data_IF_440061426703
#
_entry.id   IF_440061426703
#
_cell.length_a   1.000
_cell.length_b   1.000
_cell.length_c   1.000
_cell.angle_alpha   90.00
_cell.angle_beta   90.00
_cell.angle_gamma   90.00
#
_symmetry.space_group_name_H-M   'P 1'
#
loop_
_entity.id
_entity.type
_entity.pdbx_description
1 polymer ?
#
# COMPACT_ATOMS: atom_id res chain seq x y z
N UNK A 1 8.06 -81.80 25.47
CA UNK A 1 7.71 -81.74 23.64
C UNK A 1 6.43 -81.49 23.41
N UNK A 2 6.19 -80.40 23.02
CA UNK A 2 6.46 -79.06 23.51
C UNK A 2 5.75 -77.95 23.39
N UNK A 3 6.35 -76.76 24.01
CA UNK A 3 6.03 -75.24 23.43
C UNK A 3 4.92 -74.77 23.13
N UNK A 4 4.93 -73.50 24.21
CA UNK A 4 4.70 -71.71 24.21
C UNK A 4 4.23 -71.11 25.25
N UNK A 5 5.24 -69.75 25.11
CA UNK A 5 5.32 -68.96 26.18
C UNK A 5 4.23 -67.97 26.49
N UNK A 6 4.76 -67.56 28.16
CA UNK A 6 3.78 -65.67 28.24
C UNK A 6 4.20 -64.81 28.06
N UNK A 7 3.73 -63.57 27.33
CA UNK A 7 4.97 -62.16 27.42
C UNK A 7 3.65 -61.37 27.38
N UNK A 8 2.95 -61.12 28.15
CA UNK A 8 2.32 -59.43 28.38
C UNK A 8 2.80 -58.32 29.09
N UNK A 9 4.09 -57.82 28.61
CA UNK A 9 4.09 -56.52 28.98
C UNK A 9 3.14 -55.35 29.40
N UNK A 10 3.03 -55.14 30.76
CA UNK A 10 2.93 -53.75 31.46
C UNK A 10 2.80 -52.71 30.93
N UNK A 11 2.19 -51.72 30.27
CA UNK A 11 2.17 -50.19 29.65
C UNK A 11 2.33 -49.25 30.70
N UNK A 12 3.88 -48.54 31.19
CA UNK A 12 4.56 -47.65 31.84
C UNK A 12 3.59 -46.19 31.00
N UNK A 13 2.57 -45.78 31.55
CA UNK A 13 2.54 -44.16 30.97
C UNK A 13 3.01 -43.42 31.66
N UNK A 14 3.92 -42.66 31.06
CA UNK A 14 4.55 -41.41 31.25
C UNK A 14 4.10 -40.19 30.68
N UNK A 15 3.50 -38.99 31.82
CA UNK A 15 2.72 -38.00 31.75
C UNK A 15 4.48 -37.06 31.49
N UNK A 16 4.54 -36.72 30.53
CA UNK A 16 4.93 -35.39 30.02
C UNK A 16 4.17 -33.96 29.60
N UNK A 17 4.07 -33.47 30.77
CA UNK A 17 3.83 -31.79 30.86
C UNK A 17 4.69 -31.19 30.04
N UNK A 18 4.49 -30.79 28.54
CA UNK A 18 4.95 -30.11 27.88
C UNK A 18 4.17 -28.37 28.42
N UNK A 19 4.97 -27.72 28.71
CA UNK A 19 5.08 -26.33 28.67
C UNK A 19 4.77 -25.53 27.61
N UNK A 20 3.73 -25.16 27.17
CA UNK A 20 3.34 -24.28 25.89
C UNK A 20 3.72 -23.15 26.26
N UNK A 21 4.97 -22.72 26.38
CA UNK A 21 5.03 -21.14 25.92
C UNK A 21 4.58 -20.79 24.82
N UNK A 22 2.99 -20.29 24.46
CA UNK A 22 1.75 -19.46 23.35
C UNK A 22 2.90 -18.42 22.85
N UNK A 23 4.11 -18.03 22.59
CA UNK A 23 4.36 -16.93 21.80
C UNK A 23 3.43 -16.65 20.67
N UNK A 24 3.19 -15.54 21.10
CA UNK A 24 1.82 -14.73 20.83
C UNK A 24 2.65 -14.24 19.27
N UNK A 25 2.41 -15.25 17.92
CA UNK A 25 3.15 -14.67 16.84
C UNK A 25 2.30 -12.96 16.59
N UNK A 26 2.83 -12.07 17.17
CA UNK A 26 2.41 -10.26 16.49
C UNK A 26 1.70 -10.85 15.13
N UNK A 27 0.19 -10.87 14.67
CA UNK A 27 -0.34 -10.99 13.37
C UNK A 27 0.69 -9.59 12.82
N UNK A 28 1.52 -10.12 11.84
CA UNK A 28 2.45 -9.18 11.08
C UNK A 28 1.31 -8.24 9.66
N UNK A 29 0.20 -7.79 10.51
CA UNK A 29 -0.57 -6.69 9.59
C UNK A 29 -1.26 -5.88 10.41
N UNK A 30 -1.43 -4.81 9.91
CA UNK A 30 -2.52 -3.78 10.38
C UNK A 30 -3.66 -4.36 10.86
N UNK A 31 -3.99 -3.79 12.42
CA UNK A 31 -5.46 -4.44 12.62
C UNK A 31 -6.41 -3.84 11.76
N UNK A 32 -7.49 -4.59 12.10
CA UNK A 32 -8.93 -3.74 11.25
C UNK A 32 -9.59 -3.02 11.22
N UNK A 33 -9.69 -1.51 10.53
CA UNK A 33 -10.46 -0.54 10.69
C UNK A 33 -11.63 -0.24 9.33
N UNK A 34 -13.00 -0.36 9.46
CA UNK A 34 -13.84 -0.58 8.62
C UNK A 34 -13.99 -1.20 7.51
N UNK A 35 -13.34 -2.97 8.06
CA UNK A 35 -13.02 -3.29 5.97
C UNK A 35 -14.04 -3.57 5.78
N UNK A 36 -15.18 -3.85 6.32
CA UNK A 36 -16.43 -4.19 5.47
C UNK A 36 -17.17 -3.23 4.73
N UNK A 37 -17.13 -1.95 5.10
CA UNK A 37 -17.00 -0.70 4.06
C UNK A 37 -16.71 -0.11 2.92
N UNK A 38 -14.74 -0.98 2.86
CA UNK A 38 -13.65 -0.90 2.18
C UNK A 38 -13.44 -1.94 1.19
N UNK A 39 -14.25 -3.02 1.59
CA UNK A 39 -13.87 -4.32 1.04
C UNK A 39 -14.27 -4.40 -0.30
N UNK A 40 -13.23 -5.19 -1.54
CA UNK A 40 -13.73 -5.41 -2.65
C UNK A 40 -14.88 -5.99 -3.09
N UNK A 41 -16.17 -5.59 -3.45
CA UNK A 41 -17.77 -6.24 -3.19
C UNK A 41 -17.13 -7.47 -3.90
N UNK A 42 -16.97 -7.72 -5.25
CA UNK A 42 -16.91 -8.83 -5.72
C UNK A 42 -15.75 -9.07 -6.89
N UNK A 43 -15.09 -10.31 -7.21
CA UNK A 43 -14.13 -10.18 -8.10
C UNK A 43 -14.52 -11.14 -9.01
N UNK A 44 -14.78 -10.41 -10.52
CA UNK A 44 -15.28 -10.60 -11.46
C UNK A 44 -14.43 -11.79 -12.27
N UNK A 45 -13.20 -11.48 -12.39
CA UNK A 45 -11.66 -12.15 -12.94
C UNK A 45 -10.32 -12.13 -11.59
N UNK A 46 -10.19 -13.53 -11.65
CA UNK A 46 -8.57 -13.79 -11.10
C UNK A 46 -7.72 -14.21 -12.62
N UNK A 47 -6.36 -13.58 -12.08
CA UNK A 47 -5.47 -14.31 -13.35
C UNK A 47 -4.10 -14.02 -12.36
N UNK A 48 -3.41 -14.82 -12.79
CA UNK A 48 -1.62 -15.11 -12.42
C UNK A 48 -1.54 -15.67 -11.20
N UNK A 49 -2.56 -16.75 -10.42
CA UNK A 49 -2.35 -16.89 -9.28
C UNK A 49 -3.24 -15.56 -8.25
N UNK A 50 -4.09 -15.00 -8.01
CA UNK A 50 -4.34 -13.44 -7.80
C UNK A 50 -3.39 -12.30 -7.88
N UNK A 51 -3.09 -12.25 -8.67
CA UNK A 51 -1.58 -11.31 -8.76
C UNK A 51 -2.40 -10.33 -9.65
N UNK A 52 -3.47 -10.67 -10.45
CA UNK A 52 -4.07 -9.91 -11.51
C UNK A 52 -5.52 -10.21 -11.39
N UNK A 53 -6.43 -9.48 -10.48
CA UNK A 53 -7.63 -9.14 -10.09
C UNK A 53 -8.45 -8.35 -10.98
N UNK A 54 -9.86 -8.41 -11.59
CA UNK A 54 -10.57 -7.37 -12.18
C UNK A 54 -11.85 -7.79 -10.91
N UNK A 55 -11.40 -6.35 -10.59
CA UNK A 55 -12.86 -6.21 -9.10
C UNK A 55 -13.96 -5.42 -9.75
N UNK A 56 -14.89 -5.72 -9.45
CA UNK A 56 -16.17 -5.04 -9.80
C UNK A 56 -16.27 -3.76 -9.39
N UNK A 57 -16.79 -2.68 -9.91
CA UNK A 57 -16.90 -1.18 -10.09
C UNK A 57 -18.67 -0.71 -10.27
N UNK A 58 -19.12 -0.97 -9.45
CA UNK A 58 -20.70 -0.32 -9.77
C UNK A 58 -21.00 1.06 -9.76
N UNK A 59 -21.39 1.82 -10.32
CA UNK A 59 -21.48 3.98 -10.31
C UNK A 59 -22.14 3.77 -9.03
N UNK A 60 -23.80 3.38 -9.16
CA UNK A 60 -24.78 3.35 -8.31
C UNK A 60 -24.47 3.14 -7.22
N UNK A 61 -23.30 2.02 -6.49
CA UNK A 61 -23.22 1.49 -5.10
C UNK A 61 -22.23 2.15 -4.73
N UNK A 62 -20.85 2.52 -5.72
CA UNK A 62 -19.50 2.64 -5.48
C UNK A 62 -18.91 4.14 -5.03
N UNK A 63 -20.08 4.88 -5.71
CA UNK A 63 -19.87 6.48 -6.05
C UNK A 63 -21.48 6.78 -5.42
N UNK A 64 -22.80 6.92 -6.15
CA UNK A 64 -23.82 7.64 -5.68
C UNK A 64 -23.80 7.11 -4.50
N UNK A 65 -24.48 5.83 -4.10
CA UNK A 65 -24.98 5.75 -2.57
C UNK A 65 -23.89 5.60 -2.13
N UNK A 66 -22.52 5.78 -1.82
CA UNK A 66 -21.19 5.81 -0.77
C UNK A 66 -21.03 7.22 -0.84
N UNK A 67 -21.33 8.44 -1.63
CA UNK A 67 -21.12 9.95 -1.90
C UNK A 67 -22.56 10.44 -1.29
N UNK A 68 -22.66 11.17 -0.40
CA UNK A 68 -23.70 12.46 -0.21
C UNK A 68 -23.46 13.40 -1.16
N UNK A 69 -22.29 13.83 -1.54
CA UNK A 69 -22.21 14.46 -2.87
C UNK A 69 -21.25 14.02 -3.83
N UNK A 70 -21.63 13.23 -4.74
CA UNK A 70 -21.13 12.69 -6.12
C UNK A 70 -19.27 12.90 -5.91
N UNK A 71 -18.28 12.82 -5.93
CA UNK A 71 -16.88 12.54 -5.99
C UNK A 71 -16.43 13.86 -4.92
N UNK A 72 -17.80 14.28 -4.35
CA UNK A 72 -17.21 15.78 -3.11
C UNK A 72 -16.94 15.26 -1.60
N UNK A 73 -18.03 14.98 -1.31
CA UNK A 73 -18.75 14.08 0.15
C UNK A 73 -19.12 12.88 0.30
N UNK A 74 -18.12 12.20 0.92
CA UNK A 74 -18.62 11.03 1.59
C UNK A 74 -19.68 10.81 2.31
N UNK A 75 -20.43 9.81 2.80
CA UNK A 75 -21.17 9.62 3.97
C UNK A 75 -20.48 9.51 5.21
N UNK A 76 -20.81 9.61 6.45
CA UNK A 76 -20.13 10.01 7.79
C UNK A 76 -20.19 8.70 8.14
N UNK A 77 -20.61 7.57 8.01
CA UNK A 77 -20.37 6.74 8.04
C UNK A 77 -18.57 5.84 7.23
N UNK A 78 -18.31 6.42 6.70
CA UNK A 78 -17.46 6.26 5.78
C UNK A 78 -15.73 6.88 6.51
N UNK A 79 -16.55 7.65 7.64
CA UNK A 79 -15.41 8.97 7.99
C UNK A 79 -14.67 8.41 9.69
N UNK A 80 -13.97 9.13 9.89
CA UNK A 80 -13.70 9.13 11.49
C UNK A 80 -12.92 10.17 11.80
N UNK A 81 -12.79 11.00 12.40
CA UNK A 81 -12.14 12.32 12.96
C UNK A 81 -11.12 11.88 13.52
N UNK A 82 -10.93 10.90 14.25
CA UNK A 82 -9.95 10.45 15.00
C UNK A 82 -8.72 11.41 14.79
N UNK A 83 -7.94 10.93 13.61
CA UNK A 83 -6.59 11.76 13.02
C UNK A 83 -6.01 12.92 13.17
N UNK A 84 -7.22 13.69 13.43
CA UNK A 84 -7.57 15.37 13.65
C UNK A 84 -6.45 15.91 14.53
N UNK A 85 -6.77 14.99 15.86
CA UNK A 85 -5.75 15.53 16.74
C UNK A 85 -3.91 15.36 16.40
N UNK A 86 -4.02 14.78 15.83
CA UNK A 86 -2.53 14.02 15.61
C UNK A 86 -1.89 15.07 14.02
N UNK A 87 -2.73 15.82 13.70
CA UNK A 87 -2.59 16.29 12.36
C UNK A 87 -1.87 17.35 12.04
N UNK A 88 -1.00 17.48 11.62
CA UNK A 88 0.43 18.89 11.67
C UNK A 88 0.81 18.80 10.04
N UNK A 89 0.60 20.52 10.05
CA UNK A 89 1.80 20.74 8.95
C UNK A 89 2.78 21.02 9.32
N UNK A 90 3.88 20.31 8.01
CA UNK A 90 5.66 19.86 8.58
C UNK A 90 6.62 20.02 7.45
N UNK A 91 7.65 20.49 7.96
CA UNK A 91 8.42 21.18 6.78
C UNK A 91 9.86 20.49 7.22
N UNK A 92 10.64 19.77 6.20
CA UNK A 92 12.01 19.74 6.31
C UNK A 92 12.75 20.65 5.31
N UNK A 93 14.09 20.61 5.88
CA UNK A 93 14.70 21.11 4.79
C UNK A 93 15.77 19.83 4.16
N UNK A 94 15.63 20.31 2.45
CA UNK A 94 16.73 19.48 1.91
C UNK A 94 16.72 20.04 0.86
N UNK A 95 17.60 19.58 -0.36
CA UNK A 95 18.11 19.91 -1.85
C UNK A 95 18.39 21.80 -0.96
N UNK A 96 18.48 22.75 -0.30
CA UNK A 96 18.50 23.52 -0.60
C UNK A 96 17.54 24.42 -1.16
N UNK A 97 15.91 23.88 -0.43
CA UNK A 97 14.78 24.08 -0.03
C UNK A 97 13.85 23.67 1.07
N UNK A 98 12.71 24.10 1.53
CA UNK A 98 11.47 23.18 2.45
C UNK A 98 10.92 22.47 1.47
N UNK A 99 10.75 21.57 1.81
CA UNK A 99 9.83 19.77 1.09
C UNK A 99 8.68 20.29 2.33
N UNK A 100 7.33 20.42 2.17
CA UNK A 100 6.01 20.79 2.74
C UNK A 100 5.63 19.66 2.73
N UNK A 101 4.49 18.51 3.94
CA UNK A 101 4.13 17.95 4.32
C UNK A 101 3.29 18.02 4.92
N UNK A 102 1.52 17.46 4.83
CA UNK A 102 0.91 17.40 6.05
C UNK A 102 1.35 15.60 6.69
N UNK A 103 1.01 15.91 8.19
CA UNK A 103 1.16 14.54 8.66
C UNK A 103 0.14 14.57 9.68
N UNK A 104 -0.17 12.69 9.66
CA UNK A 104 -1.10 12.26 11.24
C UNK A 104 -0.50 11.01 11.93
N UNK A 105 -0.74 10.97 13.14
CA UNK A 105 0.04 9.98 13.93
C UNK A 105 1.24 9.95 14.24
N UNK A 106 2.04 9.29 14.33
CA UNK A 106 3.60 9.19 15.11
C UNK A 106 4.66 9.50 14.64
N UNK A 107 4.21 11.54 14.81
CA UNK A 107 5.11 12.20 14.06
C UNK A 107 7.09 12.48 14.43
N UNK A 108 6.80 12.83 15.39
CA UNK A 108 7.89 12.77 15.97
C UNK A 108 8.93 11.41 15.72
N UNK A 109 8.35 10.22 15.44
CA UNK A 109 9.33 9.30 15.09
C UNK A 109 9.00 7.77 16.22
N UNK A 110 10.31 6.98 15.92
CA UNK A 110 9.31 5.62 16.26
C UNK A 110 7.71 5.11 16.01
N UNK A 111 7.63 5.42 14.68
CA UNK A 111 6.53 4.58 13.90
C UNK A 111 6.56 3.69 13.72
N UNK A 112 5.94 2.52 13.47
CA UNK A 112 5.87 1.01 13.63
C UNK A 112 5.57 1.07 11.71
N UNK A 113 5.26 1.79 10.93
CA UNK A 113 4.88 1.96 10.04
C UNK A 113 4.59 3.48 9.05
N UNK A 114 5.50 3.62 8.00
CA UNK A 114 5.49 5.27 7.14
C UNK A 114 4.39 5.40 6.15
N UNK A 115 3.23 5.26 5.48
CA UNK A 115 2.62 5.62 4.86
C UNK A 115 2.85 6.58 3.72
N UNK A 116 3.56 7.17 2.84
CA UNK A 116 3.71 8.73 2.18
C UNK A 116 2.65 8.62 1.05
N UNK A 117 1.71 9.71 0.86
CA UNK A 117 1.40 9.88 -0.38
C UNK A 117 1.57 11.12 -1.10
N UNK A 118 1.89 10.30 -2.46
CA UNK A 118 2.35 11.62 -3.79
C UNK A 118 0.82 11.38 -4.55
N UNK A 119 0.61 13.32 -4.18
CA UNK A 119 -0.39 13.62 -5.36
C UNK A 119 -0.38 13.46 -6.88
N UNK A 120 -1.24 13.30 -7.76
CA UNK A 120 -1.08 13.48 -9.06
C UNK A 120 -1.19 15.09 -9.58
N UNK A 121 -1.48 14.81 -10.97
CA UNK A 121 -1.38 17.11 -11.26
C UNK A 121 -2.81 17.53 -10.80
N UNK A 122 -2.47 18.67 -10.86
CA UNK A 122 -3.52 20.01 -9.82
C UNK A 122 -3.59 19.45 -8.48
N UNK A 123 -2.76 18.60 -7.95
CA UNK A 123 -3.10 17.68 -6.63
C UNK A 123 -1.52 18.94 -5.36
N UNK A 124 -1.84 19.17 -4.02
CA UNK A 124 -0.76 19.57 -3.08
C UNK A 124 -0.44 18.33 -1.83
N UNK A 125 -0.05 18.55 -0.99
CA UNK A 125 0.14 18.58 0.26
C UNK A 125 -1.15 18.10 0.82
N UNK A 126 -2.46 18.76 0.59
CA UNK A 126 -3.94 18.91 1.38
C UNK A 126 -4.54 17.46 1.04
N UNK A 127 -4.35 17.11 -0.64
CA UNK A 127 -4.93 16.46 -1.65
C UNK A 127 -5.28 15.03 -0.56
N UNK A 128 -4.12 14.11 -0.52
CA UNK A 128 -4.00 13.25 0.48
C UNK A 128 -4.81 13.67 2.10
N UNK A 129 -4.92 14.65 2.56
CA UNK A 129 -5.60 15.10 3.74
C UNK A 129 -6.88 15.06 3.95
N UNK A 130 -7.57 15.47 2.47
CA UNK A 130 -8.87 15.22 2.12
C UNK A 130 -9.70 14.32 3.14
N UNK A 131 -10.69 14.22 4.08
CA UNK A 131 -11.38 13.23 4.63
C UNK A 131 -12.38 12.81 4.34
N UNK A 132 -13.24 13.27 3.04
CA UNK A 132 -14.54 13.55 2.39
C UNK A 132 -14.46 12.92 1.14
N UNK A 133 -13.04 13.13 0.61
CA UNK A 133 -12.73 12.91 -1.19
C UNK A 133 -12.91 11.60 -1.10
N UNK A 134 -13.61 11.05 -2.24
CA UNK A 134 -12.27 9.47 -2.83
C UNK A 134 -13.22 8.41 -1.63
N UNK A 135 -14.18 8.57 -1.67
CA UNK A 135 -15.00 8.07 -0.98
C UNK A 135 -14.42 7.76 0.48
N UNK A 136 -13.67 8.54 1.22
CA UNK A 136 -13.40 8.12 2.59
C UNK A 136 -12.32 7.60 2.65
N UNK A 137 -11.64 7.53 1.73
CA UNK A 137 -10.23 6.55 1.66
C UNK A 137 -9.42 7.27 2.48
N UNK A 138 -8.90 8.11 1.76
CA UNK A 138 -7.84 8.89 2.75
C UNK A 138 -8.06 9.15 4.13
N UNK A 139 -9.07 9.30 4.41
CA UNK A 139 -9.48 9.04 5.88
C UNK A 139 -9.16 7.57 6.20
N UNK A 140 -9.31 6.44 5.86
CA UNK A 140 -9.41 5.33 5.98
C UNK A 140 -7.78 5.02 6.35
N UNK A 141 -7.09 5.45 5.35
CA UNK A 141 -5.84 5.04 5.88
C UNK A 141 -4.91 5.97 6.84
N UNK A 142 -5.59 7.09 6.55
CA UNK A 142 -5.34 8.32 8.23
C UNK A 142 -5.30 7.49 9.46
N UNK A 143 -6.80 6.83 9.59
CA UNK A 143 -7.21 6.04 10.37
C UNK A 143 -6.54 4.41 10.78
N UNK A 144 -6.11 3.92 10.26
CA UNK A 144 -5.14 2.73 9.94
C UNK A 144 -3.85 3.41 10.18
N UNK A 145 -3.12 4.06 10.28
CA UNK A 145 -2.39 4.61 10.66
C UNK A 145 -1.75 5.20 12.18
N UNK A 146 -3.09 6.26 12.29
CA UNK A 146 -2.94 7.17 13.61
C UNK A 146 -3.01 5.82 14.53
N UNK A 147 -3.79 4.99 14.46
CA UNK A 147 -4.70 4.11 15.50
C UNK A 147 -3.31 2.80 15.66
N UNK A 148 -2.61 2.41 14.95
CA UNK A 148 -1.72 1.02 15.17
C UNK A 148 -0.34 1.85 15.08
N UNK A 149 0.06 3.23 15.41
CA UNK A 149 1.38 3.63 15.48
C UNK A 149 2.37 3.94 14.61
N UNK A 150 1.32 3.99 13.48
CA UNK A 150 2.17 4.44 12.40
C UNK A 150 2.25 5.85 11.56
N UNK A 151 2.81 6.08 10.94
CA UNK A 151 2.62 7.81 10.70
C UNK A 151 2.09 7.83 8.79
N UNK A 152 1.18 8.81 8.89
CA UNK A 152 0.93 8.98 7.28
C UNK A 152 0.96 10.20 7.10
N UNK A 153 2.24 10.43 5.67
CA UNK A 153 2.33 11.63 4.84
C UNK A 153 1.85 11.90 3.71
N UNK A 154 1.08 13.57 3.61
CA UNK A 154 0.95 13.94 2.07
C UNK A 154 1.82 14.98 2.07
N UNK A 155 2.64 14.49 0.71
CA UNK A 155 3.72 15.33 0.79
C UNK A 155 3.41 16.62 -0.36
N UNK A 156 4.10 17.50 -0.14
CA UNK A 156 4.29 18.66 -1.38
C UNK A 156 5.67 18.42 -2.03
N UNK A 157 6.19 18.67 -3.20
CA UNK A 157 7.14 18.58 -4.11
C UNK A 157 7.50 19.55 -4.89
N UNK A 158 8.84 19.81 -5.49
CA UNK A 158 8.78 20.53 -6.53
C UNK A 158 8.16 20.85 -8.22
N UNK A 159 8.47 19.14 -8.45
CA UNK A 159 7.56 19.41 -10.01
C UNK A 159 7.25 17.70 -10.00
N UNK A 160 6.85 17.49 -11.00
CA UNK A 160 6.98 15.84 -11.48
C UNK A 160 7.93 15.03 -12.12
N UNK A 161 9.62 15.77 -11.89
CA UNK A 161 10.87 15.20 -12.52
C UNK A 161 11.38 15.33 -11.26
N UNK A 162 12.85 15.29 -12.01
CA UNK A 162 14.11 15.02 -11.01
C UNK A 162 14.27 15.60 -9.61
N UNK A 163 13.54 17.25 -9.21
CA UNK A 163 13.69 17.79 -8.04
C UNK A 163 12.87 17.18 -6.91
N UNK A 164 11.44 17.24 -7.52
CA UNK A 164 10.64 16.11 -6.61
C UNK A 164 10.95 14.94 -6.66
N UNK A 165 11.69 13.77 -7.32
CA UNK A 165 11.99 12.89 -7.16
C UNK A 165 13.01 12.88 -5.86
N UNK A 166 13.56 13.89 -5.92
CA UNK A 166 14.82 14.24 -4.95
C UNK A 166 14.35 14.87 -3.36
N UNK A 167 13.19 15.58 -3.49
CA UNK A 167 12.08 15.75 -2.36
C UNK A 167 11.64 14.76 -1.65
N UNK A 168 11.18 14.11 -2.55
CA UNK A 168 10.33 12.74 -2.01
C UNK A 168 11.40 11.95 -1.43
N UNK A 169 12.51 10.96 -2.02
CA UNK A 169 13.88 10.60 -1.70
C UNK A 169 14.08 11.24 -0.28
N UNK A 170 14.59 12.66 -0.24
CA UNK A 170 14.66 13.10 0.76
C UNK A 170 14.01 12.65 2.38
N UNK A 171 11.95 13.04 1.99
CA UNK A 171 11.22 12.71 2.85
C UNK A 171 11.11 11.71 3.11
N UNK A 172 11.37 10.21 2.81
CA UNK A 172 11.66 9.36 2.45
C UNK A 172 12.85 8.54 3.46
N UNK A 173 13.82 9.14 3.34
CA UNK A 173 15.30 9.41 4.31
C UNK A 173 15.34 10.06 5.89
N UNK A 174 14.18 11.01 5.62
CA UNK A 174 14.35 11.72 7.24
C UNK A 174 13.29 10.87 8.21
N UNK A 175 12.21 9.69 7.19
CA UNK A 175 11.41 9.00 7.74
C UNK A 175 11.99 7.82 8.78
N UNK A 176 12.58 7.13 7.41
CA UNK A 176 13.66 6.01 7.76
C UNK A 176 14.64 6.25 8.91
N UNK A 177 15.31 7.29 8.92
CA UNK A 177 16.13 7.64 10.15
C UNK A 177 15.47 7.96 11.32
N UNK A 178 14.25 8.62 11.43
CA UNK A 178 13.40 8.80 12.75
C UNK A 178 12.36 7.78 13.18
N UNK A 179 12.40 6.54 12.00
CA UNK A 179 11.63 5.61 12.31
C UNK A 179 12.31 4.45 12.00
N UNK A 180 13.50 3.85 12.78
CA UNK A 180 14.59 2.58 12.23
C UNK A 180 13.59 1.33 11.89
N UNK A 181 13.74 0.62 11.09
CA UNK A 181 13.15 -0.56 10.88
C UNK A 181 11.64 -0.45 10.75
N UNK A 182 10.92 0.48 10.12
CA UNK A 182 9.73 0.73 10.24
C UNK A 182 9.40 0.45 8.60
N UNK A 183 8.46 -0.42 7.79
CA UNK A 183 8.26 -0.72 7.01
C UNK A 183 8.14 1.08 6.31
N UNK A 184 8.19 1.37 5.21
CA UNK A 184 7.80 2.44 4.44
C UNK A 184 7.27 2.56 2.75
N UNK A 185 6.24 2.44 3.00
CA UNK A 185 5.24 2.49 1.80
C UNK A 185 4.71 4.03 0.80
N UNK A 186 4.91 4.07 0.00
CA UNK A 186 4.51 5.20 -1.10
C UNK A 186 3.52 4.94 -1.89
N UNK A 187 2.67 5.43 -1.68
CA UNK A 187 1.41 5.52 -2.40
C UNK A 187 1.74 6.86 -3.72
N UNK A 188 1.23 6.55 -4.86
CA UNK A 188 1.29 7.77 -5.93
C UNK A 188 0.44 7.80 -6.77
N UNK A 189 -0.62 9.04 -6.83
CA UNK A 189 -1.44 9.21 -7.81
C UNK A 189 -1.29 9.64 -9.02
N UNK A 190 -2.16 9.27 -10.36
CA UNK A 190 -1.38 9.50 -11.49
C UNK A 190 -0.10 9.86 -12.32
N UNK A 191 0.06 11.70 -12.24
CA UNK A 191 1.70 11.78 -12.56
C UNK A 191 2.60 11.59 -11.12
N UNK A 192 2.26 11.70 -10.45
CA UNK A 192 2.65 11.29 -8.81
C UNK A 192 3.40 10.30 -9.12
N UNK A 193 2.97 9.01 -10.16
CA UNK A 193 3.87 7.99 -10.42
C UNK A 193 4.86 7.72 -10.76
N UNK A 194 5.40 8.92 -11.74
CA UNK A 194 6.64 9.24 -11.99
C UNK A 194 7.78 9.31 -11.61
N UNK A 195 7.45 9.95 -10.11
CA UNK A 195 8.44 9.98 -9.26
C UNK A 195 8.65 8.51 -8.58
N UNK A 196 7.71 8.14 -7.91
CA UNK A 196 7.54 6.75 -7.93
C UNK A 196 8.44 5.62 -8.22
N UNK A 197 8.53 5.65 -9.66
CA UNK A 197 9.32 4.74 -10.64
C UNK A 197 10.88 5.29 -10.47
N UNK A 198 11.02 6.56 -10.41
CA UNK A 198 12.51 6.95 -10.12
C UNK A 198 13.16 6.83 -9.27
N UNK A 199 12.09 6.82 -7.80
CA UNK A 199 12.58 6.15 -6.69
C UNK A 199 12.77 4.49 -6.75
N UNK A 200 12.03 3.61 -7.54
CA UNK A 200 12.34 2.50 -7.63
C UNK A 200 13.35 1.99 -8.69
N UNK A 201 13.95 2.72 -9.65
CA UNK A 201 14.98 2.81 -10.42
C UNK A 201 16.46 3.40 -9.67
N UNK A 202 16.12 4.36 -8.43
CA UNK A 202 17.14 4.71 -7.68
C UNK A 202 17.69 3.85 -6.48
N UNK A 203 18.91 2.96 -6.77
CA UNK A 203 19.13 1.90 -5.66
C UNK A 203 19.24 2.45 -4.25
N UNK A 204 19.51 4.12 -3.96
CA UNK A 204 19.51 4.37 -2.49
C UNK A 204 18.23 4.64 -1.99
N UNK A 205 17.17 5.16 -2.67
CA UNK A 205 15.86 4.79 -2.04
C UNK A 205 15.12 3.35 -2.26
N UNK A 206 15.46 2.85 -3.55
CA UNK A 206 14.66 1.59 -3.29
C UNK A 206 14.63 0.79 -2.24
N UNK A 207 16.36 0.36 -1.55
CA UNK A 207 15.86 -0.01 -0.64
C UNK A 207 15.34 0.02 0.92
N UNK A 208 15.43 2.01 0.94
CA UNK A 208 14.17 2.17 1.83
C UNK A 208 13.03 1.67 1.53
N UNK A 209 12.61 1.14 0.55
CA UNK A 209 11.17 0.70 0.21
C UNK A 209 10.70 -0.13 0.34
N UNK A 210 9.50 -0.39 1.11
CA UNK A 210 8.64 -1.72 1.62
C UNK A 210 7.44 -1.82 1.04
N UNK A 211 7.24 -1.20 -0.36
CA UNK A 211 6.44 -1.81 -1.55
C UNK A 211 5.99 0.17 -1.84
N UNK A 212 5.32 0.01 -2.87
CA UNK A 212 4.67 1.16 -3.85
C UNK A 212 3.49 0.78 -4.17
N UNK A 213 2.60 1.84 -4.31
CA UNK A 213 1.26 1.60 -5.07
C UNK A 213 0.94 3.23 -6.02
N UNK A 214 0.73 2.21 -6.74
CA UNK A 214 0.09 3.54 -7.99
C UNK A 214 -1.28 3.50 -8.13
N UNK A 215 -1.65 4.56 -8.41
CA UNK A 215 -3.16 4.62 -8.74
C UNK A 215 -3.85 4.96 -9.70
N UNK A 216 -4.24 4.51 -11.02
CA UNK A 216 -3.85 5.58 -11.98
C UNK A 216 -2.95 5.81 -12.33
N UNK A 217 -1.59 5.68 -12.41
CA UNK A 217 -0.24 6.04 -12.94
C UNK A 217 0.00 5.41 -14.30
N UNK A 218 0.93 6.53 -14.75
CA UNK A 218 1.35 6.13 -16.08
C UNK A 218 2.31 4.97 -15.67
N UNK A 219 2.48 3.97 -16.56
CA UNK A 219 3.62 2.70 -17.06
C UNK A 219 5.00 3.67 -17.15
N UNK A 220 6.13 2.93 -16.82
CA UNK A 220 7.51 3.47 -16.80
C UNK A 220 8.36 1.58 -17.51
N UNK A 221 8.82 1.62 -18.92
CA UNK A 221 9.12 0.86 -18.90
C UNK A 221 10.85 0.78 -19.18
N UNK A 222 11.49 1.98 -18.56
CA UNK A 222 12.28 2.24 -17.89
C UNK A 222 12.69 0.76 -16.61
N UNK A 223 12.03 0.87 -15.80
CA UNK A 223 11.88 -0.49 -14.70
C UNK A 223 12.11 -1.69 -15.18
N UNK A 224 11.42 -2.01 -16.41
CA UNK A 224 12.21 -3.26 -16.92
C UNK A 224 14.00 -3.77 -17.39
N UNK A 225 14.67 -2.30 -16.84
CA UNK A 225 15.99 -2.78 -17.08
C UNK A 225 16.48 -2.19 -15.53
N UNK A 226 15.57 -2.10 -14.45
CA UNK A 226 16.24 -1.67 -13.19
C UNK A 226 16.90 -2.98 -12.43
N UNK A 227 17.87 -2.47 -11.75
CA UNK A 227 18.02 -3.48 -10.65
C UNK A 227 17.24 -4.28 -9.71
N UNK A 228 16.11 -3.25 -9.36
CA UNK A 228 14.80 -3.38 -8.11
C UNK A 228 14.17 -4.71 -9.20
N UNK A 229 13.89 -4.82 -10.26
CA UNK A 229 13.26 -5.47 -11.11
C UNK A 229 14.35 -7.28 -11.47
N UNK A 230 15.38 -6.81 -11.56
CA UNK A 230 16.59 -7.82 -11.87
C UNK A 230 17.25 -8.65 -11.11
N UNK A 231 17.63 -8.37 -10.07
CA UNK A 231 18.02 -8.82 -8.45
C UNK A 231 16.85 -8.87 -7.20
N UNK A 232 16.52 -10.00 -7.01
CA UNK A 232 15.81 -10.61 -6.13
C UNK A 232 15.73 -9.96 -4.59
N UNK A 233 17.38 -9.65 -4.55
CA UNK A 233 17.19 -9.24 -3.29
C UNK A 233 16.89 -7.62 -3.06
N UNK A 234 16.56 -7.34 -3.95
CA UNK A 234 15.97 -5.89 -4.17
C UNK A 234 14.99 -5.60 -4.80
N UNK A 235 14.02 -7.13 -4.77
CA UNK A 235 12.29 -6.59 -4.73
C UNK A 235 11.74 -6.07 -3.93
N UNK A 236 11.59 -4.71 -4.79
CA UNK A 236 10.15 -4.00 -3.22
C UNK A 236 8.61 -3.94 -4.20
N UNK A 237 8.25 -4.75 -3.54
CA UNK A 237 6.15 -5.07 -3.95
C UNK A 237 5.83 -3.84 -4.68
N UNK A 238 4.87 -4.02 -5.22
CA UNK A 238 4.54 -3.13 -6.11
C UNK A 238 2.92 -2.96 -6.68
N UNK A 239 2.12 -2.78 -6.22
CA UNK A 239 0.53 -2.75 -6.40
C UNK A 239 0.14 -1.79 -7.88
N UNK A 240 -0.75 -2.60 -9.10
CA UNK A 240 -1.06 -1.25 -10.06
C UNK A 240 -2.36 -1.01 -9.70
N UNK A 241 -3.32 -0.37 -9.45
CA UNK A 241 -4.82 -0.06 -9.36
C UNK A 241 -4.92 0.68 -10.83
N UNK A 242 -5.91 -0.02 -10.88
CA UNK A 242 -6.43 1.48 -12.48
C UNK A 242 -7.70 0.88 -12.76
N UNK A 243 -8.29 1.68 -13.20
CA UNK A 243 -9.77 2.08 -14.02
C UNK A 243 -9.82 1.28 -15.32
N UNK A 244 -11.24 0.48 -16.06
CA UNK A 244 -10.96 -0.09 -17.02
C UNK A 244 -11.58 1.15 -18.27
N UNK A 245 -12.12 2.32 -17.75
CA UNK A 245 -12.79 3.26 -18.34
C UNK A 245 -11.96 4.43 -17.73
N UNK A 246 -10.48 4.27 -17.31
CA UNK A 246 -9.33 5.40 -17.61
C UNK A 246 -9.33 5.95 -19.11
N UNK A 247 -9.45 6.96 -19.00
CA UNK A 247 -9.65 7.99 -20.52
C UNK A 247 -7.93 8.50 -20.38
N UNK A 248 -7.24 8.81 -19.52
CA UNK A 248 -6.02 9.56 -19.20
C UNK A 248 -4.57 8.35 -19.36
N UNK A 249 -4.86 6.89 -19.47
CA UNK A 249 -3.90 6.14 -19.56
C UNK A 249 -4.93 4.68 -19.48
N UNK A 250 -4.65 4.20 -20.19
CA UNK A 250 -5.16 3.08 -21.08
C UNK A 250 -4.92 1.60 -20.45
N UNK A 251 -5.90 1.21 -19.75
CA UNK A 251 -5.54 -0.05 -18.97
C UNK A 251 -4.90 -1.24 -19.84
N UNK A 252 -5.01 -1.37 -20.76
CA UNK A 252 -4.55 -2.42 -21.48
C UNK A 252 -3.23 -2.69 -21.45
N UNK A 253 -2.46 -1.06 -22.06
CA UNK A 253 -1.70 -1.21 -21.65
C UNK A 253 -0.47 -1.31 -20.48
N UNK A 254 -1.39 -0.42 -19.38
CA UNK A 254 -1.29 -0.92 -18.09
C UNK A 254 -0.87 -2.93 -17.73
N UNK A 255 -2.05 -3.65 -17.96
CA UNK A 255 -1.97 -4.82 -18.09
C UNK A 255 -0.98 -5.23 -18.35
N UNK A 256 -0.48 -4.96 -20.38
CA UNK A 256 0.81 -5.27 -21.11
C UNK A 256 1.82 -5.29 -20.15
N UNK A 257 1.98 -4.35 -19.23
CA UNK A 257 3.32 -3.83 -18.30
C UNK A 257 3.88 -4.53 -17.22
N UNK A 258 2.71 -4.71 -16.84
CA UNK A 258 1.98 -5.99 -15.66
C UNK A 258 2.67 -7.59 -16.38
N UNK A 259 2.39 -7.74 -17.95
CA UNK A 259 2.60 -9.28 -18.12
C UNK A 259 4.07 -9.15 -18.44
N UNK A 260 4.65 -7.82 -18.61
CA UNK A 260 5.95 -7.62 -19.09
C UNK A 260 6.82 -7.49 -17.85
N UNK A 261 6.40 -7.36 -16.93
CA UNK A 261 7.32 -7.30 -15.58
C UNK A 261 7.54 -9.02 -14.92
N UNK A 262 6.31 -9.53 -15.07
CA UNK A 262 5.66 -11.14 -15.04
C UNK A 262 6.65 -11.67 -15.98
N UNK A 263 7.13 -11.36 -16.41
CA UNK A 263 7.32 -12.24 -17.84
C UNK A 263 8.84 -12.14 -17.59
N UNK A 264 9.25 -11.48 -17.16
CA UNK A 264 10.68 -10.97 -16.92
C UNK A 264 11.34 -10.97 -15.58
N UNK A 265 10.55 -11.24 -14.59
CA UNK A 265 10.75 -12.01 -13.24
C UNK A 265 9.68 -12.75 -12.90
N UNK A 266 9.08 -13.48 -12.81
CA UNK A 266 8.28 -14.84 -12.58
C UNK A 266 8.18 -14.43 -11.04
N UNK A 267 8.85 -14.44 -10.15
CA UNK A 267 8.65 -14.46 -8.75
C UNK A 267 8.28 -12.98 -8.36
N UNK A 268 8.32 -11.76 -9.40
CA UNK A 268 8.20 -10.58 -8.89
C UNK A 268 6.92 -10.24 -7.99
N UNK A 269 7.41 -9.89 -6.62
CA UNK A 269 5.87 -9.21 -6.03
C UNK A 269 4.92 -8.10 -6.56
N UNK A 270 4.50 -8.52 -8.04
CA UNK A 270 3.60 -7.45 -8.55
C UNK A 270 2.10 -7.83 -8.06
N UNK A 271 1.10 -7.43 -8.19
CA UNK A 271 -0.34 -6.86 -7.85
C UNK A 271 -0.84 -5.94 -9.18
N UNK A 272 -1.89 -6.37 -9.43
CA UNK A 272 -2.75 -5.60 -10.82
C UNK A 272 -4.31 -5.33 -10.40
N UNK A 273 -4.67 -4.61 -10.05
CA UNK A 273 -6.20 -4.84 -9.76
C UNK A 273 -7.04 -3.79 -10.66
N UNK A 274 -7.57 -4.05 -11.54
CA UNK A 274 -8.89 -3.55 -12.40
C UNK A 274 -10.40 -3.42 -11.92
N UNK A 275 -10.12 -2.23 -11.93
CA UNK A 275 -12.13 -1.82 -11.75
C UNK A 275 -12.78 -1.47 -12.60
N UNK A 276 -13.51 -2.55 -12.83
CA UNK A 276 -14.40 -2.57 -14.09
C UNK A 276 -15.44 -1.54 -14.30
N UNK A 277 -15.47 -0.85 -15.27
CA UNK A 277 -16.31 0.46 -15.57
C UNK A 277 -15.24 1.54 -14.76
N UNK A 278 -14.33 1.44 -13.94
CA UNK A 278 -13.37 2.40 -12.97
C UNK A 278 -13.30 3.36 -14.25
N UNK A 279 -12.98 4.20 -13.62
CA UNK A 279 -12.78 5.97 -14.63
C UNK A 279 -11.07 6.49 -13.41
N UNK A 280 -10.11 7.04 -13.59
CA UNK A 280 -8.94 7.25 -13.93
C UNK A 280 -8.80 7.69 -12.35
N UNK A 281 -10.00 8.61 -11.14
CA UNK A 281 -9.67 8.52 -9.55
C UNK A 281 -10.13 7.22 -9.24
N UNK A 282 -10.78 6.44 -9.56
CA UNK A 282 -11.47 5.16 -9.11
C UNK A 282 -10.27 4.01 -8.08
N UNK A 283 -8.96 4.47 -8.36
CA UNK A 283 -8.00 3.05 -7.92
C UNK A 283 -8.01 4.16 -6.58
N UNK A 284 -7.87 5.58 -6.21
CA UNK A 284 -7.55 6.05 -5.15
C UNK A 284 -9.02 5.74 -4.18
N UNK A 285 -10.12 5.96 -5.20
CA UNK A 285 -11.58 5.62 -4.32
C UNK A 285 -11.85 3.98 -3.53
N UNK A 286 -11.10 2.95 -4.97
CA UNK A 286 -11.63 1.83 -4.33
C UNK A 286 -10.72 0.82 -3.82
N UNK A 287 -8.91 1.06 -3.97
CA UNK A 287 -8.05 0.27 -3.38
C UNK A 287 -8.25 0.27 -2.00
N UNK A 288 -8.32 -1.37 -1.17
CA UNK A 288 -8.59 -1.62 0.07
C UNK A 288 -6.80 -1.21 0.36
N UNK A 289 -6.58 -0.83 1.56
CA UNK A 289 -5.56 -0.12 2.01
C UNK A 289 -5.13 -1.02 2.52
N UNK A 290 -5.82 -1.87 3.92
CA UNK A 290 -5.14 -2.79 4.54
C UNK A 290 -5.14 -4.06 3.78
N UNK A 291 -5.99 -4.50 3.11
CA UNK A 291 -5.22 -5.92 2.24
C UNK A 291 -4.02 -5.71 1.86
N UNK A 292 -4.00 -4.70 0.63
CA UNK A 292 -2.66 -4.30 -0.08
C UNK A 292 -1.31 -3.95 0.90
N UNK A 293 -1.82 -3.33 1.96
CA UNK A 293 -0.14 -3.27 2.89
C UNK A 293 -0.33 -4.57 3.58
N UNK A 294 -1.39 -5.12 4.16
CA UNK A 294 -0.43 -6.51 4.87
C UNK A 294 -0.21 -7.20 3.48
N UNK A 295 -0.58 -6.94 2.52
CA UNK A 295 0.04 -7.89 1.56
C UNK A 295 1.92 -7.64 1.35
N UNK A 296 1.84 -6.49 0.89
CA UNK A 296 3.06 -5.61 1.17
C UNK A 296 4.17 -6.71 2.36
N UNK A 297 3.55 -5.94 3.47
CA UNK A 297 3.91 -6.61 4.82
C UNK A 297 4.65 -7.85 4.69
N UNK A 298 3.99 -8.81 4.00
CA UNK A 298 4.03 -10.52 4.06
C UNK A 298 5.35 -10.49 2.87
N UNK A 299 5.45 -9.71 2.02
CA UNK A 299 6.82 -10.04 1.17
C UNK A 299 7.92 -9.36 1.39
N UNK A 300 8.92 -9.17 2.93
CA UNK A 300 9.78 -8.49 3.96
C UNK A 300 10.17 -9.58 4.44
#
# INVERSE_FOLDING_TARGET
MPLRFPSALAVLAALVLGLAGGGRAEANGLPSYKDSLFAYPKILASHYGGDFLVVEYVKQRDLHQRDKEPEREVWGNYVSYHPRSSQTDLEISANGRKVKFMAVGKTGGGARMVVIYIHGQGGNRFQGMNDVTFGGNFNRIKNLMSRNGGVYLSAEFADFGPRGTEDVKALIRTYAANSPGAPIMVACGSMGGILCWNLLKDGSAARLLSGVLFFGSPKDEAFLSSATLSDRARHVPIYLGHGSSDEVYDWEGQARFFEAIKKRAPSYPVKFTLFDTGTHGTPIRMTDWRLVLNWMLAQR
#
